data_IF_876216114646
#
_entry.id   IF_876216114646
#
_cell.length_a   1.000
_cell.length_b   1.000
_cell.length_c   1.000
_cell.angle_alpha   90.00
_cell.angle_beta   90.00
_cell.angle_gamma   90.00
#
_symmetry.space_group_name_H-M   'P 1'
#
loop_
_entity.id
_entity.type
_entity.pdbx_description
1 polymer ?
#
# COMPACT_ATOMS: atom_id res chain seq x y z
N UNK A 1 -4.83 2.41 -1.30
CA UNK A 1 -4.54 1.34 -0.42
C UNK A 1 -4.55 1.31 1.08
N UNK A 2 -4.44 0.04 1.87
CA UNK A 2 -4.66 1.04 3.84
C UNK A 2 -3.33 1.82 3.87
N UNK A 3 -3.33 2.49 5.06
CA UNK A 3 -2.16 3.37 5.36
C UNK A 3 -1.37 2.55 6.89
N UNK A 4 -1.93 1.80 7.47
CA UNK A 4 -1.51 0.69 8.52
C UNK A 4 -2.01 -0.66 8.28
N UNK A 5 -1.47 -1.36 8.88
CA UNK A 5 -1.69 -2.86 8.87
C UNK A 5 -3.05 -3.68 9.07
N UNK A 6 -3.79 -3.96 8.19
CA UNK A 6 -4.79 -4.82 7.86
C UNK A 6 -4.95 -5.90 8.44
N UNK A 7 -5.78 -6.67 9.36
CA UNK A 7 -6.22 -8.01 9.20
C UNK A 7 -6.11 -8.87 7.78
N UNK A 8 -5.70 -10.10 8.29
CA UNK A 8 -5.39 -11.21 6.88
C UNK A 8 -6.99 -11.37 6.87
N UNK A 9 -6.96 -11.82 5.08
CA UNK A 9 -8.40 -12.00 4.29
C UNK A 9 -9.39 -11.28 4.46
N UNK A 10 -8.48 -10.43 3.62
CA UNK A 10 -9.86 -8.98 3.57
C UNK A 10 -9.54 -8.82 1.74
N UNK A 11 -10.48 -8.49 1.31
CA UNK A 11 -10.66 -7.38 -0.42
C UNK A 11 -10.17 -8.91 -0.91
N UNK A 12 -10.73 -9.64 -0.98
CA UNK A 12 -10.49 -11.43 -1.48
C UNK A 12 -9.27 -11.97 -1.69
N UNK A 13 -8.36 -11.13 -1.08
CA UNK A 13 -6.88 -12.26 -0.45
C UNK A 13 -6.27 -12.62 0.66
N UNK A 14 -5.59 -13.55 0.90
CA UNK A 14 -5.19 -13.74 1.67
C UNK A 14 -4.26 -13.32 2.68
N UNK A 15 -3.11 -12.61 2.00
CA UNK A 15 -2.24 -11.37 2.43
C UNK A 15 -2.96 -10.47 2.11
N UNK A 16 -3.25 -9.70 3.04
CA UNK A 16 -3.96 -8.28 2.70
C UNK A 16 -2.69 -7.33 2.38
N UNK A 17 -2.93 -6.53 1.62
CA UNK A 17 -1.53 -5.72 1.50
C UNK A 17 -1.72 -4.09 1.88
N UNK A 18 -1.12 -3.50 2.61
CA UNK A 18 -1.51 -1.82 2.98
C UNK A 18 0.32 -0.93 2.79
N UNK A 19 -0.35 0.28 2.77
CA UNK A 19 1.21 0.85 2.81
C UNK A 19 1.98 1.67 4.00
N UNK A 20 3.76 1.13 4.15
CA UNK A 20 3.74 1.37 5.15
C UNK A 20 3.81 3.02 5.59
N UNK A 21 3.61 4.32 4.93
CA UNK A 21 3.91 5.41 4.55
C UNK A 21 2.48 6.14 3.94
N UNK A 22 2.25 7.54 4.02
CA UNK A 22 1.07 7.99 3.28
C UNK A 22 0.99 7.73 2.40
N UNK A 23 -0.03 7.63 2.13
CA UNK A 23 -0.23 8.60 0.45
C UNK A 23 0.28 9.83 -0.50
N UNK A 24 0.49 10.07 -1.30
CA UNK A 24 1.09 11.37 -1.84
C UNK A 24 0.63 12.34 -1.94
N UNK A 25 0.41 13.68 -1.48
CA UNK A 25 0.11 15.15 -1.75
C UNK A 25 -0.48 15.05 -3.05
N UNK A 26 -1.19 15.75 -3.87
CA UNK A 26 -0.38 16.64 -5.39
C UNK A 26 0.52 17.00 -6.07
N UNK A 27 1.23 17.95 -4.69
CA UNK A 27 2.57 18.05 -4.68
C UNK A 27 3.81 17.00 -4.93
N UNK A 28 3.71 16.01 -4.44
CA UNK A 28 4.68 15.44 -4.36
C UNK A 28 5.06 14.56 -5.46
N UNK A 29 4.32 14.84 -6.39
CA UNK A 29 4.46 13.93 -7.84
C UNK A 29 4.07 12.60 -7.77
N UNK A 30 4.49 11.85 -8.66
CA UNK A 30 5.30 10.13 -8.73
C UNK A 30 6.04 9.57 -7.31
N UNK A 31 6.15 9.30 -6.22
CA UNK A 31 6.83 8.58 -5.74
C UNK A 31 6.57 7.17 -5.02
N UNK A 32 8.09 7.24 -4.65
CA UNK A 32 8.01 5.48 -4.45
C UNK A 32 7.27 5.29 -2.55
N UNK A 33 6.84 3.91 -2.97
CA UNK A 33 6.62 3.84 -1.73
C UNK A 33 6.31 2.01 -1.27
N UNK A 34 6.73 1.91 0.28
CA UNK A 34 6.83 -0.08 0.05
C UNK A 34 5.52 -0.65 0.86
N UNK A 35 4.57 -1.39 0.36
CA UNK A 35 3.38 -1.97 0.45
C UNK A 35 4.05 -3.35 1.12
N UNK A 36 3.70 -3.33 2.28
CA UNK A 36 3.87 -4.77 3.64
C UNK A 36 2.58 -5.62 2.90
N UNK A 37 2.90 -6.91 3.01
CA UNK A 37 1.71 -7.85 3.21
C UNK A 37 1.46 -8.54 4.64
N UNK A 38 0.48 -8.47 5.15
CA UNK A 38 0.05 -9.38 6.41
C UNK A 38 -0.32 -10.66 6.24
N UNK A 39 0.83 -11.45 6.50
CA UNK A 39 0.49 -13.15 6.26
C UNK A 39 1.01 -13.80 7.98
N UNK A 40 0.49 -14.73 8.29
CA UNK A 40 1.09 -15.46 9.28
C UNK A 40 1.25 -15.09 10.72
N UNK A 41 0.60 -13.87 11.36
CA UNK A 41 0.59 -12.93 12.20
C UNK A 41 1.97 -11.78 12.07
N UNK A 42 2.83 -11.56 10.87
CA UNK A 42 3.68 -10.45 10.42
C UNK A 42 3.08 -9.73 9.83
N UNK A 43 2.55 -8.72 10.11
CA UNK A 43 2.08 -7.11 9.41
C UNK A 43 3.37 -7.29 8.45
N UNK A 44 4.13 -7.31 8.74
CA UNK A 44 5.38 -7.24 6.71
C UNK A 44 6.14 -8.42 6.10
N UNK A 45 5.29 -9.42 6.04
CA UNK A 45 5.86 -10.99 6.06
C UNK A 45 6.31 -11.01 4.57
N UNK A 46 5.90 -10.19 3.99
CA UNK A 46 6.25 -9.76 2.20
C UNK A 46 6.18 -8.48 2.24
N UNK A 47 7.20 -8.03 1.27
CA UNK A 47 7.06 -6.77 0.89
C UNK A 47 7.51 -6.38 -0.69
N UNK A 48 6.53 -5.55 -1.43
CA UNK A 48 7.12 -5.13 -2.46
C UNK A 48 7.40 -3.08 -2.85
N UNK A 49 7.68 -2.99 -3.60
CA UNK A 49 7.94 -1.57 -3.48
C UNK A 49 7.19 -1.00 -5.51
N UNK A 50 6.67 0.38 -4.65
CA UNK A 50 5.48 0.38 -6.17
C UNK A 50 5.41 1.89 -5.87
N UNK A 51 5.20 1.95 -7.13
CA UNK A 51 4.90 4.26 -7.20
C UNK A 51 3.26 4.37 -7.33
N UNK A 52 3.62 5.39 -6.49
CA UNK A 52 2.16 5.81 -6.33
C UNK A 52 1.98 7.39 -6.40
N UNK A 53 0.82 7.86 -7.05
CA UNK A 53 1.07 9.22 -7.36
C UNK A 53 -0.99 9.66 -6.92
N UNK A 54 -0.98 10.56 -6.60
CA UNK A 54 -2.33 11.37 -6.46
C UNK A 54 -2.81 12.30 -7.63
N UNK A 55 -3.96 11.94 -8.02
CA UNK A 55 -4.29 12.63 -8.93
C UNK A 55 -5.87 13.37 -8.63
N UNK A 56 -6.49 13.99 -9.58
CA UNK A 56 -8.02 14.69 -8.98
C UNK A 56 -8.83 13.80 -8.70
N UNK A 57 -9.05 13.31 -7.46
CA UNK A 57 -9.55 12.97 -7.08
C UNK A 57 -9.43 10.87 -6.71
N UNK A 58 -8.18 10.87 -7.36
CA UNK A 58 -7.99 9.27 -6.87
C UNK A 58 -6.68 9.33 -7.28
N UNK A 59 -5.96 7.79 -6.83
CA UNK A 59 -4.94 7.81 -6.95
C UNK A 59 -4.59 6.46 -7.97
N UNK A 60 -3.17 6.86 -8.36
CA UNK A 60 -2.32 6.29 -9.39
C UNK A 60 -1.26 4.89 -8.68
N UNK A 61 -1.70 3.70 -9.28
CA UNK A 61 -0.29 2.56 -8.76
C UNK A 61 0.11 2.26 -9.72
N UNK A 62 1.73 1.82 -9.64
CA UNK A 62 2.10 1.20 -10.08
C UNK A 62 3.40 -0.09 -9.80
N UNK A 63 3.04 -1.30 -10.04
CA UNK A 63 3.58 -2.20 -8.99
C UNK A 63 4.49 -2.69 -9.50
#
# INVERSE_FOLDING_TARGET
LAESCVPTHRCNTKATGWMTEPHPSARDGVVQRTVCFHWDDDCCRYQTQIFVRRCHGFYVYRL
#
